data_IF_882557796742
#
_entry.id   IF_882557796742
#
_cell.length_a   1.000
_cell.length_b   1.000
_cell.length_c   1.000
_cell.angle_alpha   90.00
_cell.angle_beta   90.00
_cell.angle_gamma   90.00
#
_symmetry.space_group_name_H-M   'P 1'
#
loop_
_entity.id
_entity.type
_entity.pdbx_description
1 polymer ?
#
# COMPACT_ATOMS: atom_id res chain seq x y z
N UNK A 1 -11.80 10.17 15.07
CA UNK A 1 -11.11 11.02 14.44
C UNK A 1 -9.67 9.67 14.26
N UNK A 2 -9.72 9.08 13.20
CA UNK A 2 -8.58 8.90 12.62
C UNK A 2 -7.39 8.96 12.62
N UNK A 3 -6.00 8.48 12.87
CA UNK A 3 -4.75 9.24 13.00
C UNK A 3 -3.78 7.39 12.20
N UNK A 4 -3.68 7.83 10.51
CA UNK A 4 -2.70 6.87 9.53
C UNK A 4 -1.79 6.71 10.01
N UNK A 5 -0.69 5.92 10.16
CA UNK A 5 0.77 5.88 10.74
C UNK A 5 1.26 5.99 9.31
N UNK A 6 2.08 6.93 8.80
CA UNK A 6 3.18 6.59 7.72
C UNK A 6 4.75 5.94 7.95
N UNK A 7 4.91 4.51 7.94
CA UNK A 7 6.23 3.95 8.00
C UNK A 7 7.42 4.36 6.63
N UNK A 8 6.63 4.65 5.61
CA UNK A 8 7.27 5.46 4.19
C UNK A 8 8.59 6.55 4.78
N UNK A 9 9.69 6.12 4.55
CA UNK A 9 10.82 6.72 5.29
C UNK A 9 11.13 8.49 4.25
N UNK A 10 11.33 8.09 2.73
CA UNK A 10 10.88 9.21 1.77
C UNK A 10 9.89 9.91 2.05
N UNK A 11 8.86 9.72 2.09
CA UNK A 11 7.73 10.45 2.34
C UNK A 11 7.45 11.12 4.05
N UNK A 12 8.04 10.60 5.02
CA UNK A 12 8.48 11.07 6.37
C UNK A 12 8.98 12.32 5.69
N UNK A 13 10.15 12.20 5.48
CA UNK A 13 11.37 13.09 5.42
C UNK A 13 10.90 14.26 4.36
N UNK A 14 10.01 14.09 3.25
CA UNK A 14 9.29 15.16 2.37
C UNK A 14 8.54 15.77 3.11
N UNK A 15 7.52 15.07 4.41
CA UNK A 15 7.19 16.04 4.93
C UNK A 15 7.15 16.97 6.09
N UNK A 16 8.47 16.61 6.46
CA UNK A 16 9.34 17.12 7.55
C UNK A 16 10.08 18.32 6.85
N UNK A 17 10.87 17.84 5.77
CA UNK A 17 11.37 18.80 4.77
C UNK A 17 10.50 19.88 4.17
N UNK A 18 9.56 20.32 3.96
CA UNK A 18 8.54 20.98 3.45
C UNK A 18 8.14 22.31 4.28
N UNK A 19 7.76 21.35 5.58
CA UNK A 19 8.07 22.77 7.19
C UNK A 19 9.15 23.21 7.37
N UNK A 20 10.25 22.69 6.78
CA UNK A 20 11.99 23.59 7.10
C UNK A 20 11.43 25.62 6.23
N UNK A 21 11.33 25.19 4.87
CA UNK A 21 11.68 26.97 4.14
C UNK A 21 10.26 27.70 4.64
N UNK A 22 9.52 26.90 5.26
CA UNK A 22 8.35 28.04 5.77
C UNK A 22 8.42 28.34 7.05
N UNK A 23 9.39 27.67 7.53
CA UNK A 23 9.43 28.25 9.34
C UNK A 23 8.17 27.63 9.91
N UNK A 24 7.81 26.74 9.66
CA UNK A 24 5.98 26.20 10.03
C UNK A 24 6.40 25.33 11.92
N UNK A 25 5.34 26.22 12.68
CA UNK A 25 5.58 26.29 13.98
C UNK A 25 4.71 24.80 14.35
N UNK A 26 5.50 23.81 15.33
CA UNK A 26 5.56 22.15 16.07
C UNK A 26 4.86 22.69 17.23
N UNK A 27 4.09 22.28 17.39
CA UNK A 27 3.66 21.95 18.92
C UNK A 27 4.39 21.00 19.93
N UNK A 28 5.20 20.71 20.83
CA UNK A 28 5.99 20.28 21.35
C UNK A 28 5.26 19.62 22.72
N UNK A 29 5.41 18.63 23.05
CA UNK A 29 4.91 18.46 24.83
C UNK A 29 5.58 17.20 25.08
N UNK A 30 5.88 16.85 26.42
CA UNK A 30 5.92 15.84 27.47
C UNK A 30 4.92 15.60 28.51
N UNK A 31 4.44 14.12 28.78
CA UNK A 31 3.51 13.88 29.61
C UNK A 31 3.98 13.27 30.78
N UNK A 32 4.06 14.23 31.87
CA UNK A 32 4.81 13.37 32.95
C UNK A 32 3.11 13.52 34.35
N UNK A 33 3.85 12.62 35.44
CA UNK A 33 3.19 12.16 36.53
C UNK A 33 2.65 13.99 37.04
N UNK A 34 3.18 15.02 36.88
CA UNK A 34 3.10 16.00 37.30
C UNK A 34 2.17 16.93 36.64
N UNK A 35 1.88 16.30 35.17
CA UNK A 35 1.30 17.27 33.83
C UNK A 35 1.99 17.08 32.61
N UNK A 36 1.06 18.03 31.70
CA UNK A 36 1.55 18.30 30.20
C UNK A 36 2.16 19.49 29.94
N UNK A 37 3.54 19.29 29.64
CA UNK A 37 4.41 20.45 29.44
C UNK A 37 4.37 20.58 28.04
N UNK A 38 4.52 22.06 27.61
CA UNK A 38 4.30 22.56 25.99
C UNK A 38 4.87 23.20 25.54
N UNK A 39 5.80 23.14 24.47
CA UNK A 39 6.56 24.03 23.90
C UNK A 39 6.28 24.19 22.69
N UNK A 40 6.93 25.40 22.05
CA UNK A 40 6.38 25.69 20.71
C UNK A 40 7.95 25.72 19.88
N UNK A 41 8.08 25.01 18.72
CA UNK A 41 9.21 24.56 18.23
C UNK A 41 8.96 24.80 16.43
N UNK A 42 10.42 25.01 15.99
CA UNK A 42 10.57 24.52 14.13
C UNK A 42 11.78 23.50 14.33
N UNK A 43 10.97 22.99 12.91
CA UNK A 43 11.97 21.95 12.69
C UNK A 43 13.20 22.96 11.76
N UNK A 44 14.58 23.22 12.15
CA UNK A 44 15.81 23.32 11.12
C UNK A 44 16.36 22.44 10.40
N UNK A 45 16.61 21.38 10.36
CA UNK A 45 17.30 20.29 9.68
C UNK A 45 16.56 18.75 9.92
N UNK A 46 16.58 18.82 8.75
CA UNK A 46 15.87 16.90 8.14
C UNK A 46 16.87 16.04 6.69
N UNK A 47 17.68 15.68 8.03
CA UNK A 47 18.83 14.67 6.99
C UNK A 47 18.05 12.98 7.04
N UNK A 48 18.73 11.99 6.62
CA UNK A 48 18.12 10.50 6.74
C UNK A 48 18.00 10.11 8.16
N UNK A 49 19.51 10.28 9.05
CA UNK A 49 19.49 9.58 9.82
C UNK A 49 19.27 10.95 11.28
N UNK A 50 19.47 11.55 10.77
CA UNK A 50 19.56 12.92 11.87
C UNK A 50 18.17 13.93 11.29
N UNK A 51 17.52 14.55 12.45
CA UNK A 51 16.30 15.70 11.97
C UNK A 51 16.78 16.75 13.40
N UNK A 52 16.87 17.79 13.65
CA UNK A 52 17.43 18.55 13.99
C UNK A 52 16.30 19.82 14.15
N UNK A 53 15.78 19.93 15.50
CA UNK A 53 14.33 21.28 16.22
C UNK A 53 15.42 22.12 16.87
N UNK A 54 14.41 23.21 16.73
CA UNK A 54 14.64 24.50 17.77
C UNK A 54 13.55 24.57 18.31
N UNK A 55 13.54 24.93 19.77
CA UNK A 55 12.35 25.25 20.35
C UNK A 55 12.63 26.52 21.00
N UNK A 56 11.50 27.59 20.45
CA UNK A 56 11.14 28.67 20.07
C UNK A 56 10.11 29.73 21.34
N UNK A 57 10.03 28.64 22.45
CA UNK A 57 9.45 29.15 23.43
C UNK A 57 10.64 29.42 25.03
N UNK A 58 9.99 30.26 25.48
CA UNK A 58 10.95 30.06 26.77
C UNK A 58 10.09 29.26 27.49
N UNK A 59 11.31 28.74 28.43
CA UNK A 59 11.14 27.53 29.70
C UNK A 59 11.47 26.35 29.34
N UNK A 60 12.28 26.20 28.34
CA UNK A 60 13.20 24.96 27.70
C UNK A 60 13.95 24.52 28.79
N UNK A 61 14.38 24.84 29.92
CA UNK A 61 15.04 24.64 31.11
C UNK A 61 13.82 23.17 31.98
N UNK A 62 13.06 23.46 31.58
CA UNK A 62 11.87 22.65 32.28
C UNK A 62 11.77 21.31 31.22
N UNK A 63 12.44 20.79 30.51
CA UNK A 63 12.54 20.21 29.61
C UNK A 63 13.46 18.79 29.78
N UNK A 64 12.60 17.46 29.97
CA UNK A 64 13.40 16.51 31.02
C UNK A 64 13.48 15.27 29.46
N UNK A 65 15.17 15.27 29.56
CA UNK A 65 15.58 14.50 28.61
C UNK A 65 15.45 13.09 28.43
N UNK A 66 15.18 12.35 29.40
CA UNK A 66 14.50 10.85 29.88
C UNK A 66 13.39 10.63 29.33
N UNK A 67 12.22 11.81 29.56
CA UNK A 67 11.04 11.96 28.74
C UNK A 67 10.83 11.72 27.55
N UNK A 68 9.80 11.02 26.71
CA UNK A 68 9.55 10.93 25.35
C UNK A 68 8.97 12.54 25.22
N UNK A 69 9.54 13.42 24.03
CA UNK A 69 8.94 13.94 23.57
C UNK A 69 7.93 13.80 21.93
N UNK A 70 6.58 14.33 22.38
CA UNK A 70 5.89 14.45 21.44
C UNK A 70 5.91 15.75 20.24
N UNK A 71 6.11 15.60 18.93
CA UNK A 71 5.76 16.94 18.35
C UNK A 71 4.44 16.86 16.97
N UNK A 72 3.91 17.84 17.00
CA UNK A 72 2.81 18.07 16.31
C UNK A 72 2.75 19.29 15.38
N UNK A 73 2.44 19.28 13.83
CA UNK A 73 2.05 20.65 13.60
C UNK A 73 0.61 20.27 12.74
N UNK A 74 0.44 21.47 13.50
CA UNK A 74 -1.61 21.77 13.41
C UNK A 74 -1.34 22.15 12.25
N UNK A 75 -0.86 22.59 11.10
CA UNK A 75 -1.52 23.01 10.15
C UNK A 75 -1.34 21.81 8.96
N UNK A 76 -1.08 20.97 9.48
CA UNK A 76 -0.67 19.95 8.43
C UNK A 76 -1.73 18.31 9.20
N UNK A 77 -1.93 18.72 10.36
CA UNK A 77 -1.89 17.49 11.71
C UNK A 77 -1.25 16.45 11.45
N UNK A 78 0.02 16.38 11.40
CA UNK A 78 0.99 15.75 11.49
C UNK A 78 1.70 15.43 13.14
N UNK A 79 1.76 14.31 13.69
CA UNK A 79 2.71 14.00 14.77
C UNK A 79 3.53 13.03 14.79
N UNK A 80 4.57 13.18 15.42
CA UNK A 80 5.56 12.13 15.70
C UNK A 80 6.06 12.25 17.07
N UNK A 81 6.49 10.94 17.63
CA UNK A 81 7.15 10.69 19.22
C UNK A 81 8.75 10.43 18.92
N UNK A 82 9.13 10.90 19.98
CA UNK A 82 11.00 10.29 19.70
C UNK A 82 10.91 10.19 21.51
N UNK A 83 11.59 9.07 21.36
CA UNK A 83 11.67 8.15 23.09
C UNK A 83 13.22 8.80 23.34
N UNK A 84 13.69 9.15 22.52
CA UNK A 84 15.21 9.68 22.56
C UNK A 84 16.34 10.93 21.63
N UNK A 85 16.53 11.71 22.72
CA UNK A 85 17.21 13.32 21.60
C UNK A 85 18.15 13.59 22.56
N UNK A 86 18.82 14.46 21.99
CA UNK A 86 19.93 15.14 22.37
C UNK A 86 19.89 17.05 22.79
N UNK A 87 19.88 17.36 23.98
CA UNK A 87 19.75 18.87 24.05
C UNK A 87 20.91 19.25 24.03
N UNK A 88 21.08 20.25 23.23
CA UNK A 88 22.23 21.28 23.12
C UNK A 88 21.49 22.69 22.86
N UNK A 89 21.61 23.69 24.16
CA UNK A 89 20.56 24.68 24.38
C UNK A 89 19.24 24.68 24.02
N UNK A 90 18.63 25.42 22.92
CA UNK A 90 17.69 25.80 22.06
C UNK A 90 17.19 24.22 21.57
N UNK A 91 18.08 23.91 20.76
CA UNK A 91 17.95 22.50 20.03
C UNK A 91 18.02 21.09 20.25
N UNK A 92 17.52 20.22 19.99
CA UNK A 92 16.51 19.29 20.11
C UNK A 92 17.65 18.42 18.95
N UNK A 93 18.16 17.56 19.12
CA UNK A 93 18.96 16.14 17.93
C UNK A 93 18.02 14.80 18.05
N UNK A 94 17.84 14.01 17.49
CA UNK A 94 17.14 12.94 17.25
C UNK A 94 17.13 11.99 15.72
N UNK A 95 17.15 11.03 16.05
CA UNK A 95 16.43 10.12 14.70
C UNK A 95 15.32 10.67 13.76
N UNK A 96 15.74 10.67 12.81
CA UNK A 96 14.66 11.05 11.48
C UNK A 96 13.54 10.46 11.98
N UNK A 97 12.31 10.96 12.10
CA UNK A 97 10.88 10.58 12.08
C UNK A 97 10.76 9.19 11.22
N UNK A 98 10.98 7.84 11.56
CA UNK A 98 10.53 6.57 10.76
C UNK A 98 8.90 6.03 10.74
N UNK A 99 8.14 6.85 11.72
CA UNK A 99 6.90 6.53 12.12
C UNK A 99 6.68 8.14 12.23
N UNK A 100 6.13 8.28 11.14
CA UNK A 100 4.96 9.72 11.50
C UNK A 100 3.30 9.49 11.50
N UNK A 101 2.59 9.79 12.34
CA UNK A 101 0.75 10.09 12.34
C UNK A 101 0.36 11.32 11.31
N UNK A 102 -0.41 11.34 10.90
CA UNK A 102 -1.22 11.97 9.85
C UNK A 102 -2.59 12.03 10.38
N UNK A 103 -3.58 12.65 10.55
CA UNK A 103 -4.89 13.00 10.44
C UNK A 103 -5.43 12.23 9.27
N UNK A 104 -6.15 11.10 8.95
CA UNK A 104 -6.97 10.98 8.18
C UNK A 104 -8.35 12.40 7.85
N UNK A 105 -7.52 13.17 6.68
CA UNK A 105 -8.73 14.79 6.48
C UNK A 105 -10.32 13.52 5.48
N UNK A 106 -10.23 12.57 5.00
CA UNK A 106 -11.32 12.10 4.13
C UNK A 106 -12.26 11.60 5.36
N UNK A 107 -13.33 12.36 4.81
CA UNK A 107 -14.63 11.59 5.76
C UNK A 107 -15.33 10.15 5.37
N UNK A 108 -14.46 9.75 4.44
CA UNK A 108 -14.74 8.19 4.08
C UNK A 108 -13.84 7.76 4.01
N UNK A 109 -13.79 6.44 4.38
CA UNK A 109 -12.61 5.51 3.86
C UNK A 109 -12.54 4.97 2.27
N UNK A 110 -11.38 5.48 2.09
CA UNK A 110 -10.86 4.84 0.58
C UNK A 110 -10.48 3.39 0.32
N UNK A 111 -10.64 2.58 -0.32
CA UNK A 111 -10.46 1.53 -0.77
C UNK A 111 -8.93 1.35 -1.93
N UNK A 112 -8.23 0.73 -1.65
CA UNK A 112 -6.79 0.89 -2.41
C UNK A 112 -6.86 -0.15 -3.25
N UNK A 113 -6.71 -0.77 -4.19
CA UNK A 113 -6.39 -2.02 -5.01
C UNK A 113 -4.79 -2.16 -5.51
N UNK A 114 -4.38 -3.33 -4.32
CA UNK A 114 -2.91 -3.81 -4.48
C UNK A 114 -2.74 -4.40 -5.53
N UNK A 115 -3.54 -4.77 -6.84
CA UNK A 115 -3.51 -4.74 -8.30
C UNK A 115 -4.42 -4.42 -8.95
N UNK A 116 -3.98 -3.91 -10.30
CA UNK A 116 -4.75 -3.07 -10.51
C UNK A 116 -5.39 -3.24 -11.65
N UNK A 117 -4.76 -4.96 -11.94
CA UNK A 117 -5.23 -6.00 -13.28
C UNK A 117 -6.99 -6.09 -12.93
N UNK A 118 -7.64 -6.11 -14.14
CA UNK A 118 -9.07 -5.78 -14.54
C UNK A 118 -9.97 -4.61 -13.78
N UNK A 119 -9.08 -4.00 -13.00
CA UNK A 119 -9.61 -2.84 -12.31
C UNK A 119 -9.70 -1.30 -13.13
N UNK A 120 -10.88 -1.76 -14.04
CA UNK A 120 -11.12 0.04 -14.75
C UNK A 120 -12.18 0.99 -14.53
N UNK A 121 -11.84 1.77 -14.69
CA UNK A 121 -13.28 3.12 -15.08
C UNK A 121 -13.20 3.45 -16.39
N UNK A 122 -14.57 3.45 -16.92
CA UNK A 122 -14.90 3.99 -18.27
C UNK A 122 -15.74 5.20 -17.62
N UNK A 123 -15.20 6.58 -18.23
CA UNK A 123 -15.57 7.34 -18.39
C UNK A 123 -15.87 8.16 -20.06
N UNK A 124 -16.58 9.25 -19.99
CA UNK A 124 -16.99 10.15 -21.17
C UNK A 124 -16.13 11.51 -20.52
N UNK A 125 -15.71 12.39 -21.58
CA UNK A 125 -15.42 13.73 -21.25
C UNK A 125 -15.37 14.08 -22.52
N UNK A 126 -15.94 15.91 -22.35
CA UNK A 126 -15.34 16.66 -23.73
C UNK A 126 -14.42 17.06 -23.61
N UNK A 127 -13.18 17.51 -24.94
CA UNK A 127 -12.23 17.43 -25.64
C UNK A 127 -12.10 18.36 -26.85
N UNK A 128 -11.63 19.35 -27.10
CA UNK A 128 -12.46 19.94 -27.96
C UNK A 128 -13.57 20.08 -28.60
N UNK A 129 -15.00 20.09 -28.06
CA UNK A 129 -15.98 20.20 -27.92
C UNK A 129 -16.38 18.92 -28.82
N UNK A 130 -15.71 17.90 -28.62
CA UNK A 130 -16.11 16.23 -29.38
C UNK A 130 -16.05 15.72 -27.71
N UNK A 131 -17.37 14.37 -27.92
CA UNK A 131 -17.61 13.89 -26.66
C UNK A 131 -16.43 12.85 -26.97
N UNK A 132 -15.56 12.35 -25.61
CA UNK A 132 -14.61 11.24 -26.15
C UNK A 132 -14.96 10.42 -24.92
N UNK A 133 -14.65 8.64 -25.01
CA UNK A 133 -14.95 7.92 -24.43
C UNK A 133 -13.34 7.23 -23.74
N UNK A 134 -13.42 6.51 -22.82
CA UNK A 134 -11.52 5.98 -22.95
C UNK A 134 -12.35 5.39 -21.26
N UNK A 135 -11.01 4.36 -20.96
CA UNK A 135 -11.43 3.77 -19.89
C UNK A 135 -9.75 3.53 -19.49
N UNK A 136 -9.49 3.45 -18.42
CA UNK A 136 -8.25 3.78 -17.49
C UNK A 136 -8.09 3.11 -16.20
N UNK A 137 -7.24 2.65 -15.60
CA UNK A 137 -7.10 1.97 -14.45
C UNK A 137 -6.78 2.48 -13.18
N UNK A 138 -8.01 2.06 -12.55
CA UNK A 138 -8.17 2.55 -11.42
C UNK A 138 -7.33 2.23 -10.48
N UNK A 139 -7.20 2.83 -9.46
CA UNK A 139 -5.97 2.92 -8.39
C UNK A 139 -6.87 2.99 -7.09
N UNK A 140 -7.66 3.63 -7.28
CA UNK A 140 -8.82 3.64 -5.45
C UNK A 140 -10.34 4.21 -5.57
N UNK A 141 -10.98 3.98 -4.88
CA UNK A 141 -12.31 4.30 -5.00
C UNK A 141 -12.75 4.01 -3.56
N UNK A 142 -13.95 4.81 -3.49
CA UNK A 142 -15.06 5.32 -2.46
C UNK A 142 -16.25 5.91 -2.65
N UNK A 143 -17.16 5.79 -1.76
CA UNK A 143 -18.53 6.25 -2.05
C UNK A 143 -18.63 7.99 -2.37
N UNK A 144 -17.42 8.43 -2.23
CA UNK A 144 -17.38 10.15 -2.56
C UNK A 144 -16.62 10.04 -3.96
N UNK A 145 -16.12 9.15 -4.42
CA UNK A 145 -15.15 9.51 -5.40
C UNK A 145 -14.06 8.09 -5.87
N UNK A 146 -13.02 8.51 -7.09
CA UNK A 146 -12.04 7.68 -6.99
C UNK A 146 -10.90 8.00 -7.83
N UNK A 147 -10.05 7.21 -7.95
CA UNK A 147 -9.23 7.78 -8.32
C UNK A 147 -8.24 6.70 -9.61
N UNK A 148 -7.69 6.98 -10.57
CA UNK A 148 -7.31 6.33 -11.80
C UNK A 148 -5.88 7.21 -12.14
N UNK A 149 -5.51 5.99 -13.12
CA UNK A 149 -4.03 6.64 -13.47
C UNK A 149 -4.09 6.49 -15.35
N UNK A 150 -3.24 8.08 -15.97
CA UNK A 150 -3.27 7.81 -17.05
C UNK A 150 -1.52 7.98 -17.64
N UNK A 151 -1.32 8.07 -19.17
CA UNK A 151 0.05 8.38 -19.12
C UNK A 151 0.21 10.44 -19.54
N UNK A 152 1.65 10.95 -19.00
CA UNK A 152 1.77 12.07 -19.10
C UNK A 152 1.16 12.66 -20.34
N UNK A 153 1.28 12.26 -21.13
CA UNK A 153 0.49 12.91 -22.33
C UNK A 153 -1.38 13.05 -22.79
N UNK A 154 -1.67 12.25 -22.17
CA UNK A 154 -3.04 12.23 -21.79
C UNK A 154 -3.59 13.17 -20.81
N UNK A 155 -2.64 13.34 -19.73
CA UNK A 155 -3.50 14.47 -18.59
C UNK A 155 -3.66 15.90 -19.25
N UNK A 156 -2.86 15.89 -20.26
CA UNK A 156 -3.11 17.41 -20.59
C UNK A 156 -4.35 17.57 -21.79
N UNK A 157 -5.61 16.38 -21.52
CA UNK A 157 -6.64 16.58 -21.92
C UNK A 157 -7.38 16.70 -20.74
N UNK A 158 -6.96 16.64 -19.61
CA UNK A 158 -7.60 17.20 -18.33
C UNK A 158 -7.26 18.27 -17.27
N UNK A 159 -8.48 18.73 -17.13
CA UNK A 159 -8.21 19.86 -16.08
C UNK A 159 -8.79 19.83 -14.32
N UNK A 160 -8.48 20.77 -13.75
CA UNK A 160 -9.39 21.03 -12.33
C UNK A 160 -10.63 21.36 -12.72
N UNK A 161 -11.82 20.79 -12.08
CA UNK A 161 -13.05 21.17 -12.04
C UNK A 161 -13.74 20.57 -13.45
N UNK A 162 -13.40 20.14 -14.06
CA UNK A 162 -13.83 18.96 -15.46
C UNK A 162 -14.69 18.41 -14.89
N UNK A 163 -16.10 18.55 -15.42
CA UNK A 163 -16.68 17.75 -15.34
C UNK A 163 -16.76 16.11 -16.09
N UNK A 164 -16.39 15.13 -15.66
CA UNK A 164 -16.53 13.69 -16.69
C UNK A 164 -17.97 13.05 -16.01
N UNK A 165 -18.11 11.94 -17.12
CA UNK A 165 -19.58 11.29 -16.78
C UNK A 165 -19.10 9.83 -16.50
N UNK A 166 -18.90 9.03 -15.66
CA UNK A 166 -18.54 8.17 -14.84
C UNK A 166 -19.72 6.96 -15.99
N UNK A 167 -19.33 6.10 -16.79
CA UNK A 167 -20.37 4.84 -17.05
C UNK A 167 -20.00 3.83 -16.60
N UNK A 168 -18.77 3.01 -16.26
CA UNK A 168 -18.68 1.66 -15.72
C UNK A 168 -17.28 2.14 -14.54
N UNK A 169 -17.44 1.11 -13.48
CA UNK A 169 -16.26 1.10 -12.77
C UNK A 169 -16.19 -0.18 -12.76
N UNK A 170 -14.87 -1.17 -13.01
CA UNK A 170 -14.65 -2.30 -13.48
C UNK A 170 -15.74 -3.27 -14.32
N UNK A 171 -16.72 -4.44 -13.32
CA UNK A 171 -17.73 -4.93 -14.27
C UNK A 171 -19.18 -4.22 -14.08
N UNK A 172 -18.74 -3.21 -13.20
CA UNK A 172 -20.06 -2.57 -12.61
C UNK A 172 -20.72 -1.33 -13.61
N UNK A 173 -21.57 -1.67 -14.16
CA UNK A 173 -22.20 -0.63 -15.09
C UNK A 173 -22.90 0.74 -14.37
N UNK A 174 -22.85 1.59 -14.23
CA UNK A 174 -23.10 2.47 -12.83
C UNK A 174 -24.76 3.18 -13.81
N UNK A 175 -25.80 3.48 -12.86
CA UNK A 175 -26.91 3.36 -13.83
C UNK A 175 -26.90 4.99 -13.73
N UNK A 176 -27.08 5.25 -14.84
CA UNK A 176 -27.62 6.71 -15.88
C UNK A 176 -26.64 7.74 -15.69
N UNK A 177 -25.94 8.39 -16.34
CA UNK A 177 -24.76 9.28 -16.56
C UNK A 177 -24.32 9.84 -15.17
N UNK A 178 -23.01 9.05 -14.42
CA UNK A 178 -23.08 9.26 -13.20
C UNK A 178 -21.81 10.41 -13.21
N UNK A 179 -22.19 11.41 -12.34
CA UNK A 179 -21.15 12.86 -12.77
C UNK A 179 -20.13 13.24 -11.51
N UNK A 180 -18.98 13.22 -12.15
CA UNK A 180 -17.80 13.45 -11.15
C UNK A 180 -17.12 14.60 -12.13
N UNK A 181 -16.43 15.43 -10.89
CA UNK A 181 -15.51 16.39 -10.96
C UNK A 181 -14.02 15.81 -10.64
N UNK A 182 -13.25 16.66 -11.61
CA UNK A 182 -11.10 16.25 -11.52
C UNK A 182 -11.28 17.17 -10.74
N UNK A 183 -10.54 16.84 -9.12
CA UNK A 183 -10.02 17.55 -7.84
C UNK A 183 -8.44 17.28 -7.78
N UNK A 184 -7.56 16.57 -8.43
CA UNK A 184 -6.66 16.54 -8.26
C UNK A 184 -5.88 15.61 -9.56
N UNK A 185 -4.51 16.33 -10.00
CA UNK A 185 -3.82 16.02 -11.30
C UNK A 185 -2.05 15.67 -10.83
N UNK A 186 -2.14 14.63 -10.23
CA UNK A 186 -0.89 14.42 -9.72
C UNK A 186 0.32 13.20 -10.24
N UNK A 187 1.71 13.52 -10.04
CA UNK A 187 2.14 12.40 -10.43
C UNK A 187 1.99 11.23 -10.15
N UNK A 188 2.03 10.19 -10.23
CA UNK A 188 1.43 8.72 -9.78
C UNK A 188 3.14 8.07 -9.45
N UNK A 189 2.89 8.15 -7.90
CA UNK A 189 3.80 7.50 -7.63
C UNK A 189 3.58 5.93 -6.55
N UNK A 190 4.44 5.15 -7.35
CA UNK A 190 4.14 3.87 -6.89
C UNK A 190 4.55 3.33 -5.29
N UNK A 191 3.86 2.74 -4.46
CA UNK A 191 4.29 2.41 -2.85
C UNK A 191 5.56 1.84 -2.65
N UNK A 192 6.14 1.65 -1.59
CA UNK A 192 7.28 1.75 -1.23
C UNK A 192 8.04 0.06 -1.63
N UNK A 193 8.47 -0.33 -1.93
CA UNK A 193 9.35 -1.72 -2.42
C UNK A 193 8.48 -1.93 -3.70
N UNK A 194 7.68 -1.83 -4.29
CA UNK A 194 7.44 -1.90 -5.76
C UNK A 194 8.90 -1.60 -6.66
N UNK A 195 9.54 -2.19 -7.20
CA UNK A 195 10.61 -2.12 -8.35
C UNK A 195 10.13 -1.83 -9.40
N UNK A 196 10.72 -0.39 -9.61
CA UNK A 196 9.86 0.42 -11.18
C UNK A 196 10.62 -0.71 -12.13
N UNK A 197 9.65 -1.61 -12.48
CA UNK A 197 9.54 -2.09 -13.64
C UNK A 197 8.75 -1.56 -15.25
N UNK A 198 8.48 -1.03 -14.81
CA UNK A 198 7.43 -0.04 -15.48
C UNK A 198 7.93 1.41 -15.92
N UNK A 199 7.45 2.42 -16.84
CA UNK A 199 7.50 3.54 -16.89
C UNK A 199 6.93 4.49 -16.04
N UNK A 200 6.58 3.81 -14.87
CA UNK A 200 5.45 4.40 -13.94
C UNK A 200 5.94 5.88 -13.82
N UNK A 201 7.71 6.17 -13.95
CA UNK A 201 7.66 7.91 -13.81
C UNK A 201 7.37 8.50 -14.95
N UNK A 202 6.63 8.24 -15.64
CA UNK A 202 5.22 8.74 -16.82
C UNK A 202 3.95 8.96 -16.72
N UNK A 203 3.67 8.15 -15.44
CA UNK A 203 1.99 7.82 -15.33
C UNK A 203 1.66 9.53 -14.53
N UNK A 204 0.43 9.32 -14.61
CA UNK A 204 -0.19 10.49 -14.05
C UNK A 204 -1.38 10.15 -13.42
N UNK A 205 -1.96 10.49 -11.72
CA UNK A 205 -2.79 9.94 -10.75
C UNK A 205 -4.20 11.66 -11.16
N UNK A 206 -4.94 10.77 -12.03
CA UNK A 206 -6.00 11.64 -11.88
C UNK A 206 -7.18 11.55 -10.31
N UNK A 207 -7.13 12.52 -9.87
CA UNK A 207 -8.47 11.89 -8.16
C UNK A 207 -9.86 12.71 -8.39
N UNK A 208 -10.49 12.21 -8.61
CA UNK A 208 -11.92 12.57 -8.81
C UNK A 208 -13.05 12.46 -7.82
N UNK A 209 -14.00 13.37 -7.86
CA UNK A 209 -15.02 13.42 -6.80
C UNK A 209 -16.09 13.59 -7.34
N UNK A 210 -16.84 12.69 -6.54
CA UNK A 210 -18.36 12.66 -7.19
C UNK A 210 -19.55 13.50 -7.41
N UNK A 211 -20.26 14.28 -7.89
CA UNK A 211 -21.25 15.23 -7.81
C UNK A 211 -22.24 14.56 -6.65
N UNK A 212 -22.58 12.96 -6.90
CA UNK A 212 -23.37 12.56 -5.85
C UNK A 212 -22.99 11.21 -5.56
N UNK A 213 -22.67 11.07 -4.45
CA UNK A 213 -22.02 10.21 -3.60
C UNK A 213 -22.83 8.56 -4.10
N UNK A 214 -22.08 7.71 -4.26
CA UNK A 214 -22.65 6.18 -4.42
C UNK A 214 -22.96 5.48 -3.15
N UNK A 215 -24.13 5.10 -3.08
CA UNK A 215 -24.73 4.28 -2.07
C UNK A 215 -23.93 3.49 -1.24
N UNK A 216 -23.28 2.57 -2.00
CA UNK A 216 -22.35 1.63 -1.38
C UNK A 216 -21.70 1.48 -2.63
N UNK A 217 -20.33 1.13 -2.10
CA UNK A 217 -19.37 0.24 -2.69
C UNK A 217 -19.55 -0.99 -2.55
N UNK A 218 -20.46 -1.38 -3.07
CA UNK A 218 -20.89 -3.26 -2.86
C UNK A 218 -20.16 -3.07 -3.98
N UNK A 219 -18.97 -4.24 -3.60
CA UNK A 219 -18.15 -4.54 -4.49
C UNK A 219 -18.76 -6.15 -5.05
N UNK A 220 -19.53 -6.16 -5.90
CA UNK A 220 -20.12 -7.39 -6.67
C UNK A 220 -19.17 -7.88 -7.98
N UNK A 221 -18.03 -7.47 -8.20
CA UNK A 221 -16.90 -7.81 -8.21
C UNK A 221 -15.69 -9.05 -7.52
N UNK A 222 -15.41 -8.84 -6.29
CA UNK A 222 -15.10 -9.66 -5.41
C UNK A 222 -15.80 -10.16 -4.73
N UNK A 223 -17.22 -9.58 -4.45
CA UNK A 223 -18.55 -10.60 -3.86
C UNK A 223 -18.40 -11.55 -5.19
N UNK A 224 -18.66 -11.60 -6.55
CA UNK A 224 -19.36 -12.21 -7.63
C UNK A 224 -18.14 -13.26 -7.77
N UNK A 225 -16.54 -12.91 -8.33
CA UNK A 225 -16.24 -13.70 -8.50
C UNK A 225 -15.84 -14.37 -7.04
N UNK A 226 -15.53 -14.02 -5.76
CA UNK A 226 -15.29 -14.61 -4.33
C UNK A 226 -16.56 -15.42 -3.92
N UNK A 227 -18.26 -14.95 -5.07
CA UNK A 227 -19.68 -15.94 -4.22
C UNK A 227 -19.80 -16.68 -5.52
N UNK A 228 -19.17 -16.69 -6.72
CA UNK A 228 -18.74 -17.22 -7.54
C UNK A 228 -17.77 -18.45 -7.38
N UNK A 229 -16.93 -18.29 -6.72
CA UNK A 229 -15.76 -19.12 -6.03
C UNK A 229 -16.03 -19.38 -4.64
N UNK A 230 -16.84 -19.00 -3.69
CA UNK A 230 -17.49 -19.53 -2.48
C UNK A 230 -18.75 -20.50 -2.69
N UNK A 231 -19.35 -20.21 -3.84
CA UNK A 231 -20.11 -21.02 -4.17
C UNK A 231 -19.73 -22.56 -4.56
N UNK A 232 -18.33 -22.07 -5.14
CA UNK A 232 -17.57 -23.28 -5.48
C UNK A 232 -16.73 -23.54 -4.39
N UNK A 233 -16.63 -22.86 -3.00
CA UNK A 233 -16.36 -23.37 -1.72
C UNK A 233 -17.72 -23.08 -0.44
N UNK A 234 -18.79 -23.92 -1.18
CA UNK A 234 -19.48 -24.06 0.20
C UNK A 234 -19.27 -25.34 1.12
N UNK A 235 -18.95 -25.36 2.29
CA UNK A 235 -18.02 -26.38 2.72
C UNK A 235 -17.00 -26.01 3.59
N UNK A 236 -15.84 -24.60 3.34
CA UNK A 236 -15.03 -23.94 3.94
C UNK A 236 -15.42 -23.66 5.13
N UNK A 237 -14.70 -23.89 6.50
CA UNK A 237 -13.94 -23.41 7.57
C UNK A 237 -12.96 -22.52 7.36
N UNK A 238 -13.10 -20.98 7.41
CA UNK A 238 -12.56 -20.00 7.22
C UNK A 238 -11.74 -19.87 8.61
N UNK A 239 -12.07 -20.18 9.75
CA UNK A 239 -11.33 -20.17 11.12
C UNK A 239 -9.71 -20.81 11.22
N UNK A 240 -9.38 -21.74 10.30
CA UNK A 240 -8.02 -21.99 9.89
C UNK A 240 -7.03 -21.55 8.83
N UNK A 241 -7.49 -20.46 8.00
CA UNK A 241 -6.68 -19.60 6.79
C UNK A 241 -5.66 -19.45 7.58
N UNK A 242 -4.47 -19.32 7.13
CA UNK A 242 -3.05 -19.15 6.98
C UNK A 242 -2.51 -18.12 6.05
N UNK A 243 -3.07 -16.87 5.74
CA UNK A 243 -2.35 -15.87 5.32
C UNK A 243 -2.12 -14.22 5.45
N UNK A 244 -1.56 -13.62 5.82
CA UNK A 244 -1.08 -12.25 6.45
C UNK A 244 -1.95 -11.25 5.32
N UNK A 245 -2.42 -10.33 6.51
CA UNK A 245 -3.11 -8.83 5.63
C UNK A 245 -1.63 -7.95 5.85
N UNK A 246 -1.89 -7.18 4.32
CA UNK A 246 -0.90 -5.85 4.59
C UNK A 246 -0.16 -5.70 6.09
N UNK A 247 -0.95 -5.12 7.30
CA UNK A 247 -0.71 -4.94 7.86
C UNK A 247 0.16 -5.52 8.81
N UNK A 248 -0.11 -7.10 8.58
CA UNK A 248 0.39 -8.09 9.49
C UNK A 248 1.33 -8.48 8.97
N UNK A 249 1.84 -8.39 7.57
CA UNK A 249 3.06 -8.46 6.47
C UNK A 249 3.71 -7.13 7.07
N UNK A 250 3.48 -6.08 7.52
CA UNK A 250 4.49 -4.81 7.70
C UNK A 250 4.85 -4.71 9.14
N UNK A 251 4.15 -5.27 10.09
CA UNK A 251 4.33 -5.72 11.31
C UNK A 251 5.62 -6.82 11.18
N UNK A 252 5.30 -7.80 10.90
CA UNK A 252 6.41 -9.03 10.95
C UNK A 252 7.73 -8.27 10.42
N UNK A 253 7.31 -7.74 9.36
CA UNK A 253 8.85 -7.57 8.38
C UNK A 253 9.68 -6.32 9.32
N UNK A 254 8.44 -5.38 9.78
CA UNK A 254 9.53 -4.48 10.79
C UNK A 254 10.01 -5.05 11.86
N UNK A 255 9.50 -5.95 12.39
CA UNK A 255 9.88 -7.16 13.44
C UNK A 255 11.59 -7.75 13.17
N UNK A 256 11.17 -8.38 12.05
CA UNK A 256 13.20 -9.04 11.44
C UNK A 256 13.68 -7.63 11.51
N UNK A 257 13.18 -6.44 10.70
CA UNK A 257 14.37 -4.98 10.41
C UNK A 257 14.86 -4.73 11.32
N UNK A 258 14.52 -4.98 12.94
CA UNK A 258 14.69 -4.51 13.74
C UNK A 258 16.57 -5.27 14.15
N UNK A 259 16.07 -6.47 14.09
CA UNK A 259 16.93 -7.66 14.02
C UNK A 259 17.95 -7.53 13.06
N UNK A 260 17.50 -7.73 11.55
CA UNK A 260 18.73 -8.05 10.62
C UNK A 260 18.18 -7.21 9.05
N UNK A 261 18.51 -5.94 9.15
CA UNK A 261 17.67 -5.09 8.09
C UNK A 261 17.77 -5.59 6.27
N UNK A 262 18.72 -6.19 6.16
CA UNK A 262 19.38 -6.73 4.98
C UNK A 262 18.18 -8.47 4.69
N UNK A 263 18.12 -9.37 5.86
CA UNK A 263 17.23 -9.83 5.34
C UNK A 263 15.65 -9.60 5.22
N UNK A 264 14.96 -8.70 6.41
CA UNK A 264 13.85 -7.83 6.08
C UNK A 264 13.55 -7.55 4.39
N UNK A 265 15.04 -6.91 3.83
CA UNK A 265 14.55 -6.15 2.56
C UNK A 265 14.35 -7.49 1.77
N UNK A 266 15.36 -8.70 1.74
CA UNK A 266 14.96 -9.67 0.70
C UNK A 266 13.96 -10.26 1.02
N UNK A 267 13.25 -10.68 1.77
CA UNK A 267 12.02 -11.04 2.00
C UNK A 267 11.00 -9.84 1.83
N UNK A 268 11.25 -8.85 1.91
CA UNK A 268 9.85 -7.66 1.20
C UNK A 268 10.26 -8.08 -0.13
N UNK A 269 11.37 -8.38 -0.92
CA UNK A 269 11.59 -8.37 -2.48
C UNK A 269 10.56 -9.97 -2.67
N UNK A 270 10.95 -10.80 -2.04
CA UNK A 270 10.87 -11.90 -2.58
C UNK A 270 8.94 -12.32 -1.79
N UNK A 271 8.34 -11.74 -1.50
CA UNK A 271 6.98 -11.45 -1.05
C UNK A 271 6.05 -10.92 -2.16
N UNK A 272 6.89 -9.86 -2.73
CA UNK A 272 6.24 -9.23 -3.95
C UNK A 272 6.64 -10.22 -5.13
N UNK A 273 7.32 -10.70 -5.50
CA UNK A 273 8.22 -11.62 -6.56
C UNK A 273 6.99 -12.87 -6.79
N UNK A 274 6.67 -13.50 -5.41
CA UNK A 274 6.32 -14.79 -5.40
C UNK A 274 4.37 -14.04 -5.24
N UNK A 275 3.77 -12.83 -5.34
CA UNK A 275 2.64 -12.37 -5.39
C UNK A 275 2.43 -12.77 -7.13
N UNK A 276 3.39 -12.42 -7.85
CA UNK A 276 3.39 -12.54 -9.08
C UNK A 276 2.45 -14.12 -9.73
N UNK A 277 2.70 -15.02 -9.32
CA UNK A 277 2.19 -16.68 -8.80
C UNK A 277 0.65 -16.26 -9.26
N UNK A 278 -0.43 -14.95 -8.85
CA UNK A 278 -1.24 -15.23 -9.46
C UNK A 278 -1.55 -14.86 -10.98
N UNK A 279 -0.64 -14.78 -11.32
CA UNK A 279 -0.71 -14.57 -12.89
C UNK A 279 -0.55 -16.11 -13.99
N UNK A 280 -0.50 -17.20 -13.05
CA UNK A 280 -0.50 -18.32 -13.56
C UNK A 280 -1.32 -18.97 -13.67
N UNK A 281 -1.68 -19.24 -15.46
CA UNK A 281 -2.89 -19.71 -16.12
C UNK A 281 -2.80 -21.58 -15.69
N UNK A 282 -4.36 -22.07 -15.91
CA UNK A 282 -4.66 -23.13 -15.08
C UNK A 282 -3.85 -24.49 -15.45
N UNK A 283 -2.97 -24.46 -16.81
CA UNK A 283 -1.74 -25.14 -17.15
C UNK A 283 -0.64 -24.61 -16.38
N UNK A 284 0.20 -23.63 -16.07
CA UNK A 284 0.93 -23.36 -15.47
C UNK A 284 0.40 -23.66 -13.69
N UNK A 285 -0.43 -23.40 -12.99
CA UNK A 285 -0.89 -24.13 -11.54
C UNK A 285 -0.45 -25.83 -11.84
N UNK A 286 -1.30 -25.99 -12.70
CA UNK A 286 -1.35 -27.85 -12.79
C UNK A 286 0.40 -28.02 -12.55
N UNK A 287 1.49 -27.69 -13.83
CA UNK A 287 2.78 -27.94 -13.59
C UNK A 287 3.58 -27.56 -12.52
N UNK A 288 2.85 -26.03 -11.42
CA UNK A 288 3.71 -25.65 -10.60
C UNK A 288 3.35 -26.40 -9.30
N UNK A 289 1.89 -27.24 -9.08
CA UNK A 289 1.94 -28.21 -7.94
C UNK A 289 2.16 -29.22 -8.40
N UNK A 290 2.68 -30.00 -9.42
CA UNK A 290 3.00 -31.08 -9.36
C UNK A 290 4.47 -31.10 -9.25
N UNK A 291 5.28 -29.91 -9.84
CA UNK A 291 6.94 -29.83 -9.80
C UNK A 291 7.36 -29.59 -8.57
N UNK A 292 6.80 -28.44 -7.63
CA UNK A 292 6.98 -28.10 -6.23
C UNK A 292 6.90 -28.75 -5.16
N UNK A 293 7.59 -29.63 -4.26
CA UNK A 293 7.72 -29.73 -2.84
C UNK A 293 6.67 -29.05 -2.26
N UNK A 294 5.40 -29.37 -1.83
CA UNK A 294 4.54 -29.00 -0.88
C UNK A 294 5.01 -28.02 0.31
N UNK A 295 6.12 -28.97 0.59
CA UNK A 295 6.50 -27.88 2.08
C UNK A 295 7.42 -27.29 1.96
N UNK A 296 8.05 -27.05 1.28
CA UNK A 296 9.01 -25.81 0.54
C UNK A 296 7.77 -24.49 0.06
N UNK A 297 6.93 -24.65 -1.01
CA UNK A 297 5.82 -24.01 -1.42
C UNK A 297 5.02 -23.50 0.31
N UNK A 298 4.78 -24.25 1.00
CA UNK A 298 4.16 -23.70 2.26
C UNK A 298 4.70 -22.96 2.81
N UNK A 299 6.10 -23.38 3.00
CA UNK A 299 7.55 -22.18 3.70
C UNK A 299 7.38 -20.82 3.25
N UNK A 300 7.61 -21.34 1.48
CA UNK A 300 7.78 -20.24 0.64
C UNK A 300 6.50 -19.04 0.98
N UNK A 301 5.47 -19.32 0.90
CA UNK A 301 4.02 -18.67 0.65
C UNK A 301 3.64 -18.31 2.57
N UNK A 302 4.36 -18.24 3.55
CA UNK A 302 3.90 -18.13 4.85
C UNK A 302 3.87 -16.42 5.12
N UNK A 303 4.46 -15.61 4.32
CA UNK A 303 4.38 -14.16 4.60
C UNK A 303 3.70 -13.59 3.33
N UNK A 304 3.05 -14.55 2.71
CA UNK A 304 2.25 -14.04 1.03
C UNK A 304 0.85 -13.54 1.62
N UNK A 305 0.31 -12.94 1.08
CA UNK A 305 -0.96 -12.62 0.95
C UNK A 305 -1.97 -13.65 1.14
N UNK A 306 -4.07 -13.38 1.47
CA UNK A 306 -4.40 -13.99 1.69
C UNK A 306 -5.16 -14.25 0.26
N UNK A 307 -5.30 -13.30 -0.48
CA UNK A 307 -5.77 -12.95 -1.88
C UNK A 307 -4.47 -13.99 -3.13
N UNK A 308 -3.14 -14.25 -2.22
CA UNK A 308 -2.52 -15.17 -3.46
C UNK A 308 -2.84 -16.93 -3.44
N UNK A 309 -3.05 -16.26 -1.72
CA UNK A 309 -3.13 -18.40 -1.25
C UNK A 309 -4.11 -18.70 -2.46
N UNK A 310 -5.70 -17.67 -1.97
CA UNK A 310 -7.10 -17.90 -2.54
C UNK A 310 -6.87 -18.20 -3.90
N UNK A 311 -6.26 -17.71 -4.83
CA UNK A 311 -5.60 -18.06 -6.39
C UNK A 311 -5.05 -19.60 -6.23
N UNK A 312 -4.10 -19.41 -6.12
CA UNK A 312 -4.03 -20.82 -5.84
C UNK A 312 -4.57 -22.07 -5.29
N UNK A 313 -4.50 -21.56 -4.66
CA UNK A 313 -5.24 -22.78 -4.15
C UNK A 313 -7.21 -23.37 -4.43
N UNK A 314 -7.67 -22.10 -5.32
CA UNK A 314 -8.57 -22.52 -5.81
C UNK A 314 -9.29 -23.36 -6.81
N UNK A 315 -8.04 -24.43 -7.09
CA UNK A 315 -8.28 -24.78 -8.29
C UNK A 315 -7.31 -26.39 -7.67
N UNK A 316 -7.19 -26.41 -7.03
CA UNK A 316 -6.67 -27.78 -6.35
C UNK A 316 -7.65 -28.67 -5.66
N UNK A 317 -7.54 -29.96 -5.58
CA UNK A 317 -8.74 -31.12 -4.63
C UNK A 317 -8.48 -30.25 -3.55
N UNK A 318 -9.78 -30.37 -2.46
CA UNK A 318 -9.66 -30.33 -0.85
C UNK A 318 -8.52 -30.98 -0.32
N UNK A 319 -8.15 -32.57 -0.49
CA UNK A 319 -6.91 -33.41 0.07
C UNK A 319 -5.55 -32.13 -0.22
N UNK A 320 -5.52 -31.77 -1.34
CA UNK A 320 -4.09 -31.34 -1.44
C UNK A 320 -3.94 -29.66 -0.73
N UNK A 321 -5.22 -28.95 -0.31
CA UNK A 321 -5.67 -28.11 0.00
C UNK A 321 -5.29 -27.94 1.78
N UNK A 322 -5.87 -28.85 1.78
CA UNK A 322 -6.18 -29.33 3.89
C UNK A 322 -4.74 -29.48 4.10
N UNK A 323 -3.99 -30.59 3.47
CA UNK A 323 -2.20 -30.73 3.51
C UNK A 323 -1.64 -29.72 3.16
N UNK A 324 -1.96 -28.72 2.45
CA UNK A 324 -1.32 -27.42 2.32
C UNK A 324 -1.21 -26.61 3.37
N UNK A 325 -2.27 -26.12 3.54
CA UNK A 325 -3.01 -25.45 5.06
C UNK A 325 -2.81 -25.82 6.31
N UNK A 326 -2.49 -27.33 6.53
CA UNK A 326 -1.79 -27.48 8.00
C UNK A 326 -0.49 -27.28 7.81
N UNK A 327 0.42 -27.24 6.54
CA UNK A 327 2.01 -27.16 6.50
C UNK A 327 2.56 -25.58 6.57
N UNK A 328 1.57 -25.07 5.66
CA UNK A 328 1.71 -23.45 5.88
C UNK A 328 0.87 -22.81 7.52
N UNK A 329 0.50 -23.42 8.35
CA UNK A 329 0.14 -23.03 10.01
C UNK A 329 1.36 -23.21 10.84
N UNK A 330 2.42 -24.03 10.84
CA UNK A 330 3.21 -24.97 11.31
C UNK A 330 4.41 -23.33 11.68
N UNK A 331 4.99 -22.73 12.36
CA UNK A 331 5.54 -21.72 13.16
C UNK A 331 7.14 -22.17 12.10
N UNK A 332 7.56 -21.16 11.07
CA UNK A 332 8.99 -21.33 10.52
C UNK A 332 10.06 -19.99 10.83
N UNK A 333 11.22 -20.09 11.50
CA UNK A 333 12.13 -18.87 11.45
C UNK A 333 12.66 -18.06 10.31
N UNK A 334 12.35 -16.57 10.29
CA UNK A 334 12.47 -15.64 8.76
C UNK A 334 13.65 -15.76 8.00
N UNK A 335 14.58 -16.13 8.69
CA UNK A 335 15.48 -17.06 7.68
C UNK A 335 14.98 -18.30 6.86
N UNK A 336 14.50 -19.30 7.62
CA UNK A 336 14.22 -20.24 6.58
C UNK A 336 13.02 -20.02 5.74
N UNK A 337 11.94 -19.24 5.97
CA UNK A 337 11.09 -18.30 5.07
C UNK A 337 11.55 -17.93 4.10
N UNK A 338 12.94 -17.36 3.93
CA UNK A 338 13.90 -16.59 3.40
C UNK A 338 14.39 -17.61 1.95
N UNK A 339 14.73 -17.92 2.55
CA UNK A 339 15.65 -19.46 1.74
C UNK A 339 14.89 -20.25 0.99
N UNK A 340 12.99 -20.75 1.69
CA UNK A 340 12.58 -21.15 0.66
C UNK A 340 11.43 -20.40 -0.31
N UNK A 341 11.70 -18.76 -0.25
CA UNK A 341 11.36 -17.80 -0.77
C UNK A 341 12.25 -18.30 -2.07
N UNK A 342 13.23 -17.96 -1.71
CA UNK A 342 14.49 -18.05 -3.25
C UNK A 342 14.88 -18.97 -3.97
N UNK A 343 14.52 -20.26 -3.11
CA UNK A 343 14.61 -21.62 -3.90
C UNK A 343 13.40 -21.07 -4.91
N UNK A 344 12.06 -20.92 -4.73
CA UNK A 344 10.65 -20.84 -5.30
C UNK A 344 11.00 -19.75 -6.35
N UNK A 345 11.34 -18.49 -6.18
CA UNK A 345 11.55 -17.63 -6.84
C UNK A 345 13.03 -17.76 -7.98
N UNK A 346 13.86 -18.98 -7.83
CA UNK A 346 14.82 -19.28 -8.65
C UNK A 346 13.83 -20.34 -10.05
N UNK A 347 12.90 -21.41 -9.34
CA UNK A 347 12.34 -22.21 -10.11
C UNK A 347 11.39 -21.16 -10.88
N UNK A 348 10.93 -20.40 -10.32
CA UNK A 348 9.81 -18.94 -11.35
C UNK A 348 10.38 -18.56 -11.88
N UNK A 349 11.65 -17.76 -12.22
CA UNK A 349 12.67 -17.30 -13.42
C UNK A 349 13.27 -18.51 -14.61
N UNK A 350 13.38 -19.69 -13.80
CA UNK A 350 14.10 -20.53 -14.44
C UNK A 350 12.99 -21.16 -15.77
N UNK A 351 11.23 -20.82 -15.17
CA UNK A 351 10.60 -21.30 -16.08
C UNK A 351 9.87 -20.02 -16.70
N UNK A 352 10.08 -19.16 -16.30
CA UNK A 352 9.67 -17.65 -17.14
C UNK A 352 10.99 -17.47 -18.06
N UNK A 353 12.46 -17.88 -17.96
CA UNK A 353 13.49 -17.94 -19.20
C UNK A 353 13.35 -18.66 -19.95
N UNK A 354 12.31 -20.43 -19.61
CA UNK A 354 12.36 -21.14 -20.48
C UNK A 354 10.96 -20.76 -21.56
N UNK A 355 10.46 -19.71 -21.25
CA UNK A 355 9.02 -19.62 -21.64
C UNK A 355 8.20 -20.45 -21.58
N UNK A 356 7.72 -21.07 -20.26
CA UNK A 356 6.83 -21.93 -19.76
C UNK A 356 5.87 -21.13 -18.97
N UNK A 357 6.46 -20.43 -17.99
CA UNK A 357 5.73 -19.25 -17.33
C UNK A 357 5.71 -17.76 -17.98
N UNK A 358 4.58 -17.26 -17.69
CA UNK A 358 4.42 -16.09 -18.35
C UNK A 358 3.75 -14.96 -17.14
N UNK A 359 4.54 -14.96 -16.22
CA UNK A 359 4.15 -13.76 -14.77
C UNK A 359 3.91 -12.61 -14.77
N UNK A 360 3.23 -12.02 -16.13
CA UNK A 360 4.19 -10.39 -15.97
C UNK A 360 2.66 -10.00 -15.77
N UNK A 361 3.11 -8.79 -14.70
CA UNK A 361 1.64 -7.81 -14.61
C UNK A 361 1.12 -7.14 -15.04
N UNK A 362 2.47 -6.58 -16.01
CA UNK A 362 2.17 -5.62 -17.51
C UNK A 362 1.86 -6.34 -18.82
N UNK A 363 1.37 -7.94 -18.66
CA UNK A 363 1.02 -8.27 -19.79
C UNK A 363 -0.46 -8.05 -20.00
N UNK A 364 -1.08 -7.75 -20.49
CA UNK A 364 -2.01 -7.24 -20.92
C UNK A 364 -2.95 -8.17 -21.79
N UNK A 365 -2.16 -9.23 -22.30
CA UNK A 365 -2.21 -10.19 -23.01
C UNK A 365 -2.65 -11.46 -22.49
N UNK A 366 -4.47 -11.67 -22.27
CA UNK A 366 -4.87 -12.55 -21.99
C UNK A 366 -3.97 -14.16 -22.91
N UNK A 367 -3.17 -14.85 -22.54
CA UNK A 367 -2.96 -16.89 -22.83
C UNK A 367 -4.41 -17.41 -22.73
N UNK A 368 -5.46 -17.20 -23.75
CA UNK A 368 -6.79 -17.90 -24.06
C UNK A 368 -6.27 -19.48 -23.81
#
# INVERSE_FOLDING_TARGET
>A
MEMWSSFNNKKNMELLRDSIPKREEWTLWQSSTQGRMKWTGVIVECEEKITKLEITSENIEELRELEPIFAHLPKKDIIFKRDKYQKNGSELTFKTPTEIKIKERRTQSRFYFKYQDYKSVSLKYKHDEKEQIANYTLVDLSTAGLAFVITQAESLKFHIDQEIVLTHITDQQLPSDHRAKIISIDRFQLPEGIKDRTNASELTRIGVKYIESLESVTYKSIGSIIDKRQSKLKGIETSGFNGLSDEEQLKVLAKVKEDNPALAANLQERIEELDHLRYLTNQMKQIFWTEVKRELLATALRLSSKELLYELLGEVTDNIKNEFLEQISQPKPPAAINKAQDEICKYIREKEKLGEFVLDATSFIKYV
#
